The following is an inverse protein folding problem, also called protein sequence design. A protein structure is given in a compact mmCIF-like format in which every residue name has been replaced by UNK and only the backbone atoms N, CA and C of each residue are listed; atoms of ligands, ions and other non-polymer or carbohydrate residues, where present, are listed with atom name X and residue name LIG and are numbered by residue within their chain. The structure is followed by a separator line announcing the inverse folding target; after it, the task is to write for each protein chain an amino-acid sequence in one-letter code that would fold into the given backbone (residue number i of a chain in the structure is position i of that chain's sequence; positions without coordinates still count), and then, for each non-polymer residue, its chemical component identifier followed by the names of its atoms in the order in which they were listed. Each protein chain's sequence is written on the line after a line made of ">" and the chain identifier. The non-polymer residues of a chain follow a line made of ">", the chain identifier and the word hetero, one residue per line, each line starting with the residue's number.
data_IF_259853180990
#
_entry.id   IF_259853180990
#
_cell.length_a   1.000
_cell.length_b   1.000
_cell.length_c   1.000
_cell.angle_alpha   90.00
_cell.angle_beta   90.00
_cell.angle_gamma   90.00
#
_symmetry.space_group_name_H-M   'P 1'
#
loop_
_entity.id
_entity.type
_entity.pdbx_description
1 polymer ?
#
# COMPACT_ATOMS: atom_id res chain seq x y z
N UNK A 1 14.90 31.19 20.79
CA UNK A 1 14.83 30.86 18.89
C UNK A 1 13.07 31.49 19.77
N UNK A 2 12.73 32.02 18.87
CA UNK A 2 11.46 32.38 18.73
C UNK A 2 10.86 31.12 17.94
N UNK A 3 9.26 31.38 18.57
CA UNK A 3 8.43 30.31 17.41
C UNK A 3 8.58 30.15 15.86
N UNK A 4 8.40 31.57 15.69
CA UNK A 4 8.74 31.65 13.96
C UNK A 4 10.00 31.29 13.43
N UNK A 5 11.67 31.32 13.78
CA UNK A 5 12.54 30.93 13.49
C UNK A 5 12.38 29.09 13.47
N UNK A 6 11.69 28.89 14.91
CA UNK A 6 11.64 27.16 14.72
C UNK A 6 10.73 26.70 13.77
N UNK A 7 9.31 26.96 13.34
CA UNK A 7 8.42 26.58 12.30
C UNK A 7 9.62 26.98 10.96
N UNK A 8 10.58 28.09 10.56
CA UNK A 8 11.02 28.33 9.86
C UNK A 8 12.15 26.96 9.47
N UNK A 9 12.81 26.87 10.59
CA UNK A 9 13.69 25.57 10.77
C UNK A 9 13.70 24.13 10.08
N UNK A 10 11.62 24.09 10.58
CA UNK A 10 11.70 22.42 10.78
C UNK A 10 10.59 22.59 9.19
N UNK A 11 10.29 23.71 8.48
CA UNK A 11 10.29 23.74 6.94
C UNK A 11 11.40 23.87 6.26
N UNK A 12 12.40 24.17 6.52
CA UNK A 12 13.48 24.14 5.87
C UNK A 12 13.88 22.96 6.19
N UNK A 13 13.92 21.71 7.04
CA UNK A 13 14.42 20.96 7.29
C UNK A 13 13.82 19.72 6.56
N UNK A 14 12.08 19.84 5.96
CA UNK A 14 11.72 19.24 5.50
C UNK A 14 11.86 19.08 4.14
N UNK A 15 12.04 20.58 3.78
CA UNK A 15 12.18 20.66 2.06
C UNK A 15 13.46 20.50 1.86
N UNK A 16 14.56 19.95 2.72
CA UNK A 16 16.04 19.34 2.35
C UNK A 16 15.78 18.30 2.34
N UNK A 17 15.26 17.48 3.43
CA UNK A 17 14.87 16.39 3.22
C UNK A 17 14.48 16.07 2.05
N UNK A 18 12.98 16.68 1.07
CA UNK A 18 12.30 16.11 -0.09
C UNK A 18 13.25 16.37 -1.75
N UNK A 19 14.28 17.46 -1.09
CA UNK A 19 15.14 17.60 -2.18
C UNK A 19 16.14 16.43 -2.84
N UNK A 20 16.68 15.93 -1.32
CA UNK A 20 17.61 14.86 -1.23
C UNK A 20 17.37 13.31 -2.12
N UNK A 21 15.98 13.29 -1.52
CA UNK A 21 15.46 11.55 -2.02
C UNK A 21 14.90 11.93 -3.33
N UNK A 22 14.77 13.13 -4.40
CA UNK A 22 14.65 13.13 -5.73
C UNK A 22 16.15 13.33 -6.16
N UNK A 23 17.44 13.85 -5.74
CA UNK A 23 18.40 13.82 -6.79
C UNK A 23 19.33 12.35 -6.89
N UNK A 24 18.61 11.68 -5.63
CA UNK A 24 19.27 10.17 -5.76
C UNK A 24 18.41 9.80 -7.08
N UNK A 25 17.49 9.52 -8.22
CA UNK A 25 17.11 8.77 -8.92
C UNK A 25 17.35 9.35 -10.58
N UNK A 26 18.60 10.13 -11.04
CA UNK A 26 19.14 10.49 -11.94
C UNK A 26 20.25 9.91 -12.02
N UNK A 27 20.70 8.51 -12.06
CA UNK A 27 21.99 7.86 -12.51
C UNK A 27 21.48 6.64 -12.57
N UNK A 28 20.91 5.65 -13.84
CA UNK A 28 21.30 4.94 -14.36
C UNK A 28 20.77 4.92 -16.03
N UNK A 29 21.11 5.22 -17.12
CA UNK A 29 21.01 5.39 -18.40
C UNK A 29 22.42 4.68 -19.32
N UNK A 30 21.91 3.26 -19.81
CA UNK A 30 22.01 2.77 -21.23
C UNK A 30 23.53 2.78 -21.67
N UNK A 31 24.64 2.11 -21.82
CA UNK A 31 25.60 1.58 -22.46
C UNK A 31 24.94 0.84 -23.81
N UNK A 32 24.83 1.93 -25.20
CA UNK A 32 24.75 1.05 -26.33
C UNK A 32 25.28 1.89 -27.65
N UNK A 33 26.47 1.65 -27.86
CA UNK A 33 27.04 1.45 -29.46
C UNK A 33 28.36 2.15 -30.20
N UNK A 34 28.84 0.51 -30.84
CA UNK A 34 29.99 0.87 -31.16
C UNK A 34 31.69 0.61 -30.72
N UNK A 35 31.98 -0.50 -31.15
CA UNK A 35 33.50 -0.91 -30.70
C UNK A 35 34.47 -0.17 -31.87
N UNK A 36 35.52 0.13 -30.85
CA UNK A 36 37.18 -0.26 -31.56
C UNK A 36 37.74 -1.01 -30.26
N UNK A 37 38.69 -1.77 -30.96
CA UNK A 37 39.47 -2.89 -29.65
C UNK A 37 40.48 -1.48 -29.40
N UNK A 38 40.80 -1.28 -28.15
CA UNK A 38 42.31 -1.73 -27.54
C UNK A 38 42.54 -2.10 -26.00
N UNK A 39 43.67 -2.81 -26.12
CA UNK A 39 44.21 -3.92 -24.93
C UNK A 39 44.07 -3.90 -23.50
N UNK A 40 44.04 -4.95 -22.87
CA UNK A 40 44.08 -4.85 -21.24
C UNK A 40 45.23 -3.62 -20.54
N UNK A 41 44.93 -3.54 -19.08
CA UNK A 41 45.25 -3.73 -18.33
C UNK A 41 44.50 -3.70 -17.24
N UNK A 42 44.33 -3.58 -15.62
CA UNK A 42 43.29 -3.63 -15.09
C UNK A 42 44.26 -3.27 -13.61
N UNK A 43 44.11 -2.14 -12.85
CA UNK A 43 44.75 -1.59 -11.56
C UNK A 43 43.79 -1.86 -10.41
N UNK A 44 43.84 -2.60 -9.68
CA UNK A 44 42.87 -2.49 -8.15
C UNK A 44 43.00 -1.22 -7.21
N UNK A 45 42.11 -0.92 -6.81
CA UNK A 45 41.75 -0.89 -4.71
C UNK A 45 41.94 0.63 -4.76
N UNK A 46 40.77 0.69 -3.75
CA UNK A 46 41.09 1.57 -3.04
C UNK A 46 40.81 3.46 -3.31
N UNK A 47 39.92 4.26 -2.48
CA UNK A 47 39.80 4.89 -1.37
C UNK A 47 38.32 5.58 -1.38
N UNK A 48 38.65 5.62 -0.32
CA UNK A 48 37.02 6.88 0.69
C UNK A 48 37.70 7.87 0.46
N UNK A 49 36.99 8.97 0.24
CA UNK A 49 37.03 10.60 0.50
C UNK A 49 35.61 11.09 0.88
N UNK A 50 36.33 11.53 1.97
CA UNK A 50 35.75 12.80 3.02
C UNK A 50 34.93 13.90 2.10
N UNK A 51 34.04 15.12 2.48
CA UNK A 51 33.32 16.07 2.32
C UNK A 51 34.35 17.37 1.78
N UNK A 52 35.56 17.41 1.23
CA UNK A 52 36.32 18.55 1.73
C UNK A 52 36.36 19.12 -0.13
N UNK A 53 35.77 18.57 -0.97
CA UNK A 53 36.06 18.89 -2.41
C UNK A 53 35.03 19.57 -3.33
N UNK A 54 34.21 20.08 -2.27
CA UNK A 54 32.80 20.61 -3.34
C UNK A 54 33.24 22.48 -2.71
N UNK A 55 34.15 22.86 -2.98
CA UNK A 55 34.09 24.27 -2.71
C UNK A 55 35.04 24.72 -3.93
N UNK A 56 35.22 23.92 -5.12
CA UNK A 56 36.10 24.39 -6.34
C UNK A 56 35.52 24.18 -7.50
N UNK A 57 33.87 24.19 -7.35
CA UNK A 57 32.78 24.14 -9.06
C UNK A 57 32.43 24.57 -8.87
N UNK A 58 32.28 26.21 -8.43
CA UNK A 58 31.23 27.54 -8.59
C UNK A 58 32.52 28.23 -9.26
N UNK A 59 33.25 28.05 -10.15
CA UNK A 59 33.85 29.12 -11.27
C UNK A 59 33.59 28.93 -12.80
N UNK A 60 33.37 28.65 -13.27
CA UNK A 60 33.10 28.21 -14.76
C UNK A 60 31.13 28.01 -14.75
N UNK A 61 30.86 28.70 -15.20
CA UNK A 61 29.48 28.94 -15.19
C UNK A 61 29.16 30.85 -16.56
N UNK A 62 30.30 30.66 -17.27
CA UNK A 62 29.95 31.78 -18.57
C UNK A 62 30.57 31.41 -19.72
N UNK A 63 29.67 31.50 -20.71
CA UNK A 63 29.73 30.77 -22.12
C UNK A 63 29.26 28.74 -22.60
N UNK A 64 28.23 29.41 -22.81
CA UNK A 64 27.64 28.67 -23.28
C UNK A 64 26.09 28.76 -24.82
N UNK A 65 25.60 29.10 -25.50
CA UNK A 65 24.92 29.98 -26.34
C UNK A 65 23.70 29.04 -26.64
N UNK A 66 22.54 30.11 -26.63
CA UNK A 66 21.06 29.84 -27.06
C UNK A 66 20.97 28.70 -27.82
N UNK A 67 20.64 27.54 -27.58
CA UNK A 67 20.17 26.32 -28.27
C UNK A 67 18.73 26.37 -28.36
N UNK A 68 18.27 27.04 -29.94
CA UNK A 68 16.56 26.52 -29.90
C UNK A 68 15.81 25.68 -28.93
N UNK A 69 14.97 25.74 -28.44
CA UNK A 69 13.79 24.47 -27.58
C UNK A 69 13.26 23.76 -28.77
N UNK A 70 13.67 22.71 -29.29
CA UNK A 70 12.95 21.42 -29.68
C UNK A 70 11.73 21.83 -29.14
N UNK A 71 10.80 21.70 -29.80
CA UNK A 71 9.20 21.21 -29.48
C UNK A 71 8.90 19.82 -28.94
N UNK A 72 9.08 19.39 -28.25
CA UNK A 72 8.83 18.15 -27.40
C UNK A 72 7.36 17.73 -28.17
N UNK A 73 7.86 17.00 -28.68
CA UNK A 73 6.92 15.90 -29.93
C UNK A 73 5.68 15.82 -29.00
N UNK A 74 4.57 15.89 -28.47
CA UNK A 74 3.40 15.37 -27.76
C UNK A 74 3.41 13.80 -27.93
N UNK A 75 3.57 13.54 -26.78
CA UNK A 75 3.36 11.82 -26.63
C UNK A 75 2.37 11.15 -27.28
N UNK A 76 2.46 10.24 -27.89
CA UNK A 76 1.13 9.55 -28.26
C UNK A 76 -0.01 8.79 -27.62
N UNK A 77 0.53 9.17 -26.08
CA UNK A 77 -0.31 8.63 -24.69
C UNK A 77 -0.79 9.56 -24.35
N UNK A 78 -0.64 10.35 -24.42
CA UNK A 78 -0.93 11.63 -24.08
C UNK A 78 -3.04 12.31 -23.70
N UNK A 79 -3.45 11.54 -24.72
CA UNK A 79 -5.07 11.32 -24.92
C UNK A 79 -5.27 9.97 -24.36
N UNK A 80 -4.68 8.90 -24.29
CA UNK A 80 -5.54 7.85 -23.24
C UNK A 80 -6.08 8.06 -22.05
N UNK A 81 -7.45 7.55 -21.54
CA UNK A 81 -7.62 8.00 -20.47
C UNK A 81 -6.56 7.29 -19.57
N UNK A 82 -6.92 7.88 -18.29
CA UNK A 82 -5.77 7.46 -17.10
C UNK A 82 -6.15 5.48 -16.44
N UNK A 83 -5.64 4.92 -16.37
CA UNK A 83 -5.69 3.76 -15.64
C UNK A 83 -6.75 3.34 -14.40
N UNK A 84 -7.82 3.23 -14.35
CA UNK A 84 -8.47 3.41 -13.10
C UNK A 84 -9.30 4.49 -13.17
N UNK A 85 -9.63 5.29 -14.27
CA UNK A 85 -10.46 6.12 -14.60
C UNK A 85 -11.75 5.40 -14.86
N UNK A 86 -13.24 6.24 -14.31
CA UNK A 86 -14.53 5.71 -14.84
C UNK A 86 -14.57 4.88 -16.30
N UNK A 87 -15.06 3.28 -16.13
CA UNK A 87 -15.47 3.41 -17.91
C UNK A 87 -16.93 3.31 -18.20
N UNK A 88 -16.82 4.36 -19.19
CA UNK A 88 -18.44 4.07 -19.38
C UNK A 88 -19.68 3.21 -20.24
N UNK A 89 -20.23 2.62 -20.26
CA UNK A 89 -21.05 1.94 -20.76
C UNK A 89 -20.75 1.77 -22.01
N UNK A 90 -21.02 2.79 -22.69
CA UNK A 90 -20.43 3.28 -24.36
C UNK A 90 -18.88 3.41 -24.66
N UNK A 91 -17.96 3.07 -23.62
CA UNK A 91 -16.63 3.02 -23.72
C UNK A 91 -16.14 2.38 -25.18
N UNK A 92 -15.47 3.11 -26.23
CA UNK A 92 -14.82 3.02 -27.07
C UNK A 92 -13.48 3.45 -26.76
N UNK A 93 -12.66 2.67 -27.37
CA UNK A 93 -10.86 2.24 -27.43
C UNK A 93 -10.21 3.10 -28.08
N UNK A 94 -9.36 4.13 -28.00
CA UNK A 94 -8.70 4.85 -29.09
C UNK A 94 -7.41 3.78 -29.70
N UNK A 95 -7.16 2.90 -29.52
CA UNK A 95 -6.76 1.65 -30.57
C UNK A 95 -7.70 0.19 -30.66
N UNK A 96 -9.13 0.84 -31.20
CA UNK A 96 -9.82 -0.40 -31.27
C UNK A 96 -9.59 -1.77 -32.25
N UNK A 97 -7.98 -1.52 -33.09
CA UNK A 97 -8.08 -2.17 -33.62
C UNK A 97 -7.39 -3.76 -33.22
N UNK A 98 -8.30 -4.50 -33.71
CA UNK A 98 -7.40 -6.01 -32.53
C UNK A 98 -6.43 -6.64 -33.80
N UNK A 99 -5.77 -7.15 -32.86
CA UNK A 99 -4.16 -8.12 -33.76
C UNK A 99 -4.82 -9.30 -34.06
N UNK A 100 -5.25 -10.25 -33.07
CA UNK A 100 -6.26 -11.23 -33.50
C UNK A 100 -7.11 -11.49 -34.11
N UNK A 101 -7.94 -11.81 -34.75
CA UNK A 101 -9.61 -12.23 -34.95
C UNK A 101 -10.44 -12.84 -34.14
N UNK A 102 -11.27 -12.01 -33.73
CA UNK A 102 -12.21 -12.59 -32.12
C UNK A 102 -11.60 -12.79 -31.05
N UNK A 103 -10.67 -12.24 -30.60
CA UNK A 103 -10.03 -12.50 -29.54
C UNK A 103 -10.48 -13.01 -28.03
N UNK A 104 -11.90 -12.65 -28.06
CA UNK A 104 -12.38 -12.80 -26.75
C UNK A 104 -13.44 -13.91 -26.94
N UNK A 105 -13.81 -14.53 -28.04
CA UNK A 105 -14.77 -16.09 -28.55
C UNK A 105 -14.39 -16.85 -27.48
N UNK A 106 -15.18 -17.41 -27.16
CA UNK A 106 -15.29 -18.36 -25.85
C UNK A 106 -15.20 -19.80 -26.45
N UNK A 107 -14.68 -19.36 -27.84
CA UNK A 107 -14.20 -21.13 -28.27
C UNK A 107 -12.56 -20.95 -28.22
N UNK A 108 -11.94 -20.00 -27.78
CA UNK A 108 -10.85 -19.68 -26.97
C UNK A 108 -10.56 -19.78 -25.62
N UNK A 109 -9.40 -20.66 -25.05
CA UNK A 109 -8.87 -20.91 -23.77
C UNK A 109 -9.12 -19.38 -23.33
N UNK A 110 -9.83 -19.75 -21.78
CA UNK A 110 -9.94 -17.86 -21.27
C UNK A 110 -8.71 -17.67 -21.06
N UNK A 111 -7.41 -18.52 -20.29
CA UNK A 111 -6.33 -17.85 -20.40
C UNK A 111 -5.46 -16.94 -21.69
N UNK A 112 -5.88 -17.15 -22.63
CA UNK A 112 -5.72 -16.22 -23.71
C UNK A 112 -6.66 -15.23 -24.06
N UNK A 113 -7.66 -15.20 -23.36
CA UNK A 113 -8.57 -14.36 -23.50
C UNK A 113 -8.62 -12.96 -22.50
N UNK A 114 -7.81 -13.61 -21.17
CA UNK A 114 -7.64 -13.06 -20.15
C UNK A 114 -6.26 -12.04 -20.50
N UNK A 115 -4.88 -12.63 -20.79
CA UNK A 115 -3.92 -12.15 -21.48
C UNK A 115 -4.06 -11.35 -22.41
N UNK A 116 -4.75 -11.24 -23.37
CA UNK A 116 -4.96 -10.23 -24.69
C UNK A 116 -5.81 -8.98 -23.86
N UNK A 117 -6.89 -9.39 -22.92
CA UNK A 117 -7.43 -7.94 -22.25
C UNK A 117 -6.41 -7.55 -21.59
N UNK A 118 -5.57 -7.74 -21.22
CA UNK A 118 -4.42 -7.19 -19.94
C UNK A 118 -3.49 -6.50 -21.18
N UNK A 119 -2.94 -6.99 -21.92
CA UNK A 119 -2.43 -6.27 -23.06
C UNK A 119 -3.12 -5.12 -23.88
N UNK A 120 -4.49 -5.60 -24.06
CA UNK A 120 -5.39 -4.07 -24.93
C UNK A 120 -5.41 -3.36 -23.76
N UNK A 121 -5.44 -3.48 -22.68
CA UNK A 121 -5.69 -2.61 -21.31
C UNK A 121 -4.96 -1.78 -21.33
N UNK A 122 -3.44 -2.74 -21.06
CA UNK A 122 -1.95 -1.29 -21.32
C UNK A 122 -2.16 -0.55 -22.18
N UNK A 123 -2.37 -0.95 -23.64
CA UNK A 123 -2.22 -0.29 -24.25
C UNK A 123 -2.96 0.91 -24.41
N UNK A 124 -4.51 1.08 -24.27
CA UNK A 124 -5.61 1.55 -24.56
C UNK A 124 -5.49 2.68 -22.56
N UNK A 125 -5.06 2.45 -22.33
CA UNK A 125 -4.82 3.37 -20.24
C UNK A 125 -3.45 4.00 -20.23
N UNK A 126 -3.19 5.04 -20.01
CA UNK A 126 -2.57 5.40 -19.06
C UNK A 126 -2.08 5.01 -17.84
N UNK A 127 -0.63 4.65 -17.30
CA UNK A 127 -0.41 4.26 -15.93
C UNK A 127 0.89 4.77 -16.00
N UNK A 128 0.53 5.33 -14.83
CA UNK A 128 1.37 6.02 -13.52
C UNK A 128 2.50 4.88 -13.18
N UNK A 129 3.72 5.03 -12.54
CA UNK A 129 4.17 3.86 -12.10
C UNK A 129 3.58 3.19 -10.77
N UNK A 130 2.98 4.37 -9.35
CA UNK A 130 2.09 3.44 -8.58
C UNK A 130 1.46 2.21 -8.64
N UNK A 131 0.09 2.68 -10.17
CA UNK A 131 -0.81 2.30 -10.58
C UNK A 131 -0.60 0.98 -11.36
N UNK A 132 1.01 1.36 -11.90
CA UNK A 132 1.22 -0.16 -13.03
C UNK A 132 1.79 -1.02 -11.51
N UNK A 133 2.53 -0.37 -10.54
CA UNK A 133 3.04 -1.43 -9.34
C UNK A 133 1.64 -1.95 -8.79
N UNK A 134 0.28 -1.60 -8.38
CA UNK A 134 -0.91 -1.94 -7.82
C UNK A 134 -1.35 -3.33 -8.88
N UNK A 135 -1.55 -2.78 -10.17
CA UNK A 135 -1.91 -3.64 -11.01
C UNK A 135 -0.95 -4.72 -11.04
N UNK A 136 0.16 -4.85 -11.29
CA UNK A 136 0.91 -5.63 -11.36
C UNK A 136 0.89 -6.63 -10.10
N UNK A 137 0.91 -6.31 -9.24
CA UNK A 137 0.48 -6.84 -7.81
C UNK A 137 -0.42 -7.63 -7.85
N UNK A 138 -1.90 -6.87 -7.79
CA UNK A 138 -3.05 -7.63 -8.60
C UNK A 138 -3.01 -8.76 -9.60
N UNK A 139 -2.52 -8.80 -10.21
CA UNK A 139 -2.29 -9.76 -11.54
C UNK A 139 -1.59 -10.65 -11.06
N UNK A 140 -0.33 -10.71 -10.41
CA UNK A 140 0.28 -11.95 -9.52
C UNK A 140 -0.13 -12.35 -8.34
N UNK A 141 -1.23 -11.71 -7.75
CA UNK A 141 -1.89 -12.17 -6.68
C UNK A 141 -3.12 -13.41 -7.21
N UNK A 142 -3.57 -12.83 -8.55
CA UNK A 142 -4.59 -13.77 -9.09
C UNK A 142 -3.71 -14.89 -9.75
N UNK A 143 -2.51 -15.33 -9.81
CA UNK A 143 -2.10 -16.43 -10.43
C UNK A 143 -0.91 -15.73 -12.00
N UNK A 144 -1.01 -14.60 -12.17
CA UNK A 144 -0.82 -14.30 -13.72
C UNK A 144 1.05 -13.96 -13.52
N UNK A 145 1.74 -14.34 -14.52
CA UNK A 145 2.90 -14.04 -14.13
C UNK A 145 2.67 -12.73 -15.09
N UNK A 146 3.64 -11.66 -14.83
CA UNK A 146 3.54 -10.03 -15.12
C UNK A 146 5.30 -9.81 -15.07
N UNK A 147 5.35 -9.65 -16.14
CA UNK A 147 7.05 -9.39 -16.50
C UNK A 147 7.13 -8.90 -18.19
N UNK A 148 8.60 -8.47 -18.49
CA UNK A 148 8.73 -8.49 -19.90
C UNK A 148 9.68 -10.15 -20.01
N UNK A 149 8.70 -10.72 -21.03
CA UNK A 149 9.39 -11.89 -21.27
C UNK A 149 10.59 -12.23 -21.66
N UNK A 150 11.24 -12.35 -20.62
CA UNK A 150 12.77 -12.78 -21.02
C UNK A 150 13.30 -13.71 -21.71
N UNK A 151 12.26 -15.05 -22.74
CA UNK A 151 12.60 -15.51 -23.95
C UNK A 151 11.92 -15.35 -25.17
N UNK A 152 12.10 -14.30 -25.11
CA UNK A 152 11.86 -13.28 -26.36
C UNK A 152 12.43 -12.36 -27.22
N UNK A 153 13.64 -12.28 -26.55
CA UNK A 153 14.73 -11.34 -26.54
C UNK A 153 15.71 -11.11 -27.67
N UNK A 154 15.35 -11.82 -29.34
CA UNK A 154 15.35 -11.91 -30.64
C UNK A 154 14.30 -11.97 -31.96
N UNK A 155 13.57 -12.21 -31.47
CA UNK A 155 12.43 -12.49 -32.45
C UNK A 155 12.02 -11.61 -32.99
N UNK A 156 12.27 -11.36 -34.80
CA UNK A 156 12.09 -10.80 -35.28
C UNK A 156 11.06 -10.66 -36.16
N UNK A 157 9.68 -9.76 -37.06
CA UNK A 157 9.16 -10.22 -38.08
C UNK A 157 9.15 -11.01 -38.91
N UNK A 158 10.46 -10.81 -39.05
CA UNK A 158 10.92 -12.15 -40.07
C UNK A 158 11.45 -13.80 -39.64
N UNK A 159 10.59 -14.11 -38.39
CA UNK A 159 10.95 -15.24 -38.28
C UNK A 159 9.24 -15.68 -37.57
N UNK A 160 8.59 -14.92 -38.09
CA UNK A 160 6.83 -15.55 -38.15
C UNK A 160 6.56 -16.69 -39.04
N UNK A 161 5.96 -17.93 -37.92
CA UNK A 161 5.85 -19.07 -38.74
C UNK A 161 4.58 -19.00 -40.15
N UNK A 162 4.56 -19.75 -41.27
CA UNK A 162 4.12 -19.86 -42.49
C UNK A 162 2.86 -19.83 -42.27
N UNK A 163 2.59 -21.17 -41.14
CA UNK A 163 1.39 -21.57 -41.04
C UNK A 163 0.43 -20.57 -40.09
N UNK A 164 -1.09 -19.77 -40.56
CA UNK A 164 -1.48 -19.12 -40.05
C UNK A 164 -1.60 -19.42 -38.26
N UNK A 165 -2.18 -21.06 -38.15
CA UNK A 165 -2.35 -21.23 -36.62
C UNK A 165 -1.11 -20.83 -36.09
N UNK A 166 0.12 -21.23 -36.26
CA UNK A 166 1.18 -20.46 -35.28
C UNK A 166 1.75 -19.24 -35.84
N UNK A 167 1.14 -18.82 -37.02
CA UNK A 167 1.23 -17.28 -36.65
C UNK A 167 0.69 -16.57 -35.69
N UNK A 168 -0.32 -17.17 -34.97
CA UNK A 168 -1.30 -16.64 -34.31
C UNK A 168 -0.58 -16.94 -32.97
N UNK A 169 -0.43 -18.20 -32.71
CA UNK A 169 0.69 -17.96 -31.48
C UNK A 169 1.83 -17.05 -31.28
N UNK A 170 2.80 -16.90 -32.41
CA UNK A 170 4.03 -16.43 -32.65
C UNK A 170 3.53 -14.62 -32.53
N UNK A 171 2.35 -14.20 -32.84
CA UNK A 171 1.95 -12.95 -32.85
C UNK A 171 1.52 -12.82 -31.37
N UNK A 172 0.70 -13.39 -30.66
CA UNK A 172 0.19 -13.67 -29.58
C UNK A 172 1.44 -13.60 -27.95
N UNK A 173 2.57 -14.77 -28.39
CA UNK A 173 3.84 -14.46 -27.62
C UNK A 173 4.74 -13.29 -27.95
N UNK A 174 4.66 -12.74 -28.85
CA UNK A 174 4.96 -10.73 -28.82
C UNK A 174 4.05 -10.18 -28.15
N UNK A 175 3.16 -10.31 -27.71
CA UNK A 175 2.18 -9.55 -26.97
C UNK A 175 1.81 -9.94 -25.60
N UNK A 176 2.36 -11.19 -25.31
CA UNK A 176 2.40 -11.91 -24.12
C UNK A 176 3.08 -11.30 -22.54
N UNK A 177 3.21 -9.77 -22.12
CA UNK A 177 3.79 -9.71 -21.45
C UNK A 177 3.12 -10.36 -19.87
N UNK A 178 1.87 -10.21 -19.93
CA UNK A 178 1.23 -11.14 -18.52
C UNK A 178 0.79 -12.24 -19.09
N UNK A 179 1.03 -13.68 -18.21
CA UNK A 179 0.95 -15.02 -18.79
C UNK A 179 0.41 -15.62 -17.50
N UNK A 180 -0.84 -16.58 -18.38
CA UNK A 180 -1.39 -17.26 -16.78
C UNK A 180 -0.46 -18.81 -17.33
N UNK A 181 0.07 -19.54 -15.69
CA UNK A 181 0.77 -20.44 -16.07
C UNK A 181 -0.19 -21.85 -16.77
N UNK A 182 0.55 -22.45 -17.22
CA UNK A 182 -0.18 -23.59 -17.83
C UNK A 182 -0.54 -24.95 -16.82
N UNK A 183 0.27 -24.84 -15.63
CA UNK A 183 0.00 -25.18 -14.81
C UNK A 183 -1.02 -25.35 -13.53
N UNK A 184 -1.78 -23.70 -13.95
CA UNK A 184 -3.11 -22.92 -13.14
C UNK A 184 -3.70 -23.65 -14.60
N UNK A 185 -3.61 -24.40 -15.68
CA UNK A 185 -4.85 -24.47 -16.50
C UNK A 185 -5.38 -26.13 -16.09
N UNK A 186 -4.93 -26.73 -15.07
CA UNK A 186 -5.57 -27.90 -14.89
C UNK A 186 -5.75 -28.37 -12.78
N UNK A 187 -7.03 -27.80 -13.05
CA UNK A 187 -7.69 -27.99 -11.39
C UNK A 187 -7.57 -27.02 -10.71
N UNK A 188 -6.91 -25.49 -11.66
CA UNK A 188 -7.37 -24.53 -10.32
C UNK A 188 -8.73 -23.64 -11.08
N UNK A 189 -9.78 -23.79 -10.02
CA UNK A 189 -10.87 -23.24 -10.27
C UNK A 189 -11.17 -21.43 -10.14
N UNK A 190 -11.30 -21.06 -11.24
CA UNK A 190 -11.43 -19.17 -11.33
C UNK A 190 -12.07 -18.79 -10.88
N UNK A 191 -12.37 -17.55 -9.39
CA UNK A 191 -12.94 -16.85 -9.08
C UNK A 191 -12.43 -15.64 -8.70
N UNK A 192 -12.78 -14.85 -9.60
CA UNK A 192 -12.90 -13.41 -9.66
C UNK A 192 -13.26 -12.54 -8.05
N UNK A 193 -14.27 -13.28 -7.55
CA UNK A 193 -14.78 -12.81 -6.74
C UNK A 193 -14.10 -13.00 -5.24
N UNK A 194 -13.51 -13.88 -5.20
CA UNK A 194 -13.03 -14.15 -4.00
C UNK A 194 -11.27 -13.87 -4.20
N UNK A 195 -10.40 -13.35 -5.69
CA UNK A 195 -9.23 -13.49 -6.08
C UNK A 195 -9.52 -10.99 -5.16
N UNK A 196 -10.35 -11.06 -5.46
CA UNK A 196 -10.36 -9.01 -5.19
C UNK A 196 -10.92 -8.95 -4.00
N UNK A 197 -12.20 -10.05 -2.97
CA UNK A 197 -12.33 -10.20 -1.45
C UNK A 197 -10.72 -10.25 -0.62
N UNK A 198 -10.26 -11.55 -1.19
CA UNK A 198 -8.83 -11.75 -0.01
C UNK A 198 -7.66 -10.80 -0.43
N UNK A 199 -7.60 -10.31 -2.03
CA UNK A 199 -6.71 -9.02 -2.24
C UNK A 199 -7.06 -7.91 -1.88
N UNK A 200 -8.22 -6.93 -1.24
CA UNK A 200 -8.27 -6.05 -0.48
C UNK A 200 -8.70 -6.41 0.28
N UNK A 201 -9.18 -7.52 1.25
CA UNK A 201 -9.65 -7.54 2.30
C UNK A 201 -8.07 -7.82 3.34
N UNK A 202 -7.17 -9.04 2.86
CA UNK A 202 -6.21 -8.88 3.22
C UNK A 202 -4.49 -8.90 2.47
N UNK A 203 -4.33 -9.26 1.34
CA UNK A 203 -3.13 -9.60 0.68
C UNK A 203 -2.06 -7.77 0.79
N UNK A 204 -3.20 -7.40 0.16
CA UNK A 204 -2.96 -5.83 -0.28
C UNK A 204 -2.64 -4.92 1.22
N UNK A 205 -3.03 -5.25 2.35
CA UNK A 205 -3.09 -4.42 3.41
C UNK A 205 -1.48 -4.69 4.34
N UNK A 206 -1.16 -5.89 3.66
CA UNK A 206 0.03 -6.55 4.30
C UNK A 206 1.21 -6.57 3.39
N UNK A 207 0.98 -5.82 2.22
CA UNK A 207 1.90 -5.49 1.15
C UNK A 207 2.82 -4.04 1.83
N UNK A 208 4.17 -4.48 2.02
CA UNK A 208 5.17 -3.69 2.39
C UNK A 208 5.03 -2.44 1.02
N UNK A 209 5.10 -2.29 0.21
CA UNK A 209 5.31 -1.86 -1.11
C UNK A 209 3.88 -0.44 -1.22
N UNK A 210 2.71 -0.74 -0.92
CA UNK A 210 2.10 0.08 -0.69
C UNK A 210 1.26 1.12 0.68
N UNK A 211 2.13 2.16 1.27
CA UNK A 211 1.63 2.63 2.13
C UNK A 211 0.94 3.67 2.40
N UNK A 212 1.09 4.53 1.16
CA UNK A 212 0.17 5.85 0.74
C UNK A 212 -1.28 5.45 0.94
N UNK A 213 -1.87 6.69 1.48
CA UNK A 213 -3.24 6.84 1.55
C UNK A 213 -4.02 6.64 -0.20
N UNK A 214 -3.13 7.20 -1.24
CA UNK A 214 -3.60 7.16 -2.30
C UNK A 214 -3.61 5.81 -2.72
N UNK A 215 -2.45 4.94 -2.38
CA UNK A 215 -3.03 3.88 -2.86
C UNK A 215 -4.17 2.93 -2.39
N UNK A 216 -3.91 3.15 -1.28
CA UNK A 216 -5.67 2.49 -1.05
C UNK A 216 -6.74 3.43 -1.47
N UNK A 217 -6.63 4.52 -1.93
CA UNK A 217 -8.09 4.79 -3.23
C UNK A 217 -7.36 4.51 -4.30
N UNK A 218 -6.81 4.39 -5.41
CA UNK A 218 -6.00 4.23 -6.74
C UNK A 218 -6.44 2.38 -6.72
N UNK A 219 -6.23 1.66 -5.98
CA UNK A 219 -6.26 0.05 -6.16
C UNK A 219 -7.63 -0.26 -6.64
N UNK A 220 -8.28 -0.30 -5.83
CA UNK A 220 -9.93 -0.43 -5.59
C UNK A 220 -10.60 0.29 -6.56
N UNK A 221 -9.90 1.46 -7.33
CA UNK A 221 -10.62 2.04 -8.91
C UNK A 221 -10.05 1.81 -10.05
N UNK A 222 -8.75 1.82 -9.64
CA UNK A 222 -7.95 0.54 -10.95
C UNK A 222 -8.51 -0.75 -10.87
N UNK A 223 -8.70 -1.82 -10.35
CA UNK A 223 -9.32 -2.77 -10.28
C UNK A 223 -10.37 -3.30 -10.83
N UNK A 224 -11.22 -2.21 -10.53
CA UNK A 224 -12.64 -1.91 -10.49
C UNK A 224 -12.66 -1.59 -12.20
N UNK A 225 -12.37 -0.98 -12.83
CA UNK A 225 -11.80 -0.17 -14.28
C UNK A 225 -11.82 -1.81 -15.25
N UNK A 226 -10.20 -2.01 -14.27
CA UNK A 226 -10.13 -3.07 -15.01
C UNK A 226 -11.34 -4.58 -15.35
N UNK A 227 -11.98 -4.78 -13.98
CA UNK A 227 -12.73 -6.05 -14.03
C UNK A 227 -14.02 -5.46 -15.28
N UNK A 228 -14.52 -4.12 -14.61
CA UNK A 228 -15.57 -3.40 -15.73
C UNK A 228 -14.73 -3.74 -17.22
N UNK A 229 -13.93 -3.15 -17.76
CA UNK A 229 -13.15 -3.73 -19.12
C UNK A 229 -13.49 -5.08 -19.63
N UNK A 230 -13.06 -6.21 -18.80
CA UNK A 230 -13.80 -7.68 -18.71
C UNK A 230 -14.90 -7.46 -19.17
N UNK A 231 -15.91 -7.12 -19.09
CA UNK A 231 -17.72 -6.75 -18.93
C UNK A 231 -17.96 -6.28 -20.29
N UNK A 232 -17.24 -4.87 -20.63
CA UNK A 232 -18.21 -4.50 -21.38
C UNK A 232 -17.01 -4.83 -22.98
N UNK A 233 -15.85 -5.73 -22.71
CA UNK A 233 -15.45 -6.47 -24.04
C UNK A 233 -15.84 -8.07 -23.85
N UNK A 234 -16.90 -8.73 -22.97
CA UNK A 234 -17.14 -9.77 -22.89
C UNK A 234 -15.49 -11.24 -22.88
N UNK A 235 -14.92 -10.54 -21.88
CA UNK A 235 -13.51 -11.51 -22.29
C UNK A 235 -14.28 -12.76 -21.36
N UNK A 236 -15.07 -12.68 -20.66
CA UNK A 236 -15.40 -14.36 -20.04
C UNK A 236 -16.79 -14.22 -19.47
N UNK A 237 -17.27 -14.46 -20.58
CA UNK A 237 -19.04 -14.41 -20.23
C UNK A 237 -19.81 -15.91 -18.98
N UNK A 238 -18.70 -16.49 -19.45
CA UNK A 238 -19.24 -17.34 -18.39
C UNK A 238 -19.05 -17.56 -16.53
N UNK A 239 -18.28 -16.23 -16.45
CA UNK A 239 -17.89 -15.75 -15.01
C UNK A 239 -18.39 -14.41 -15.19
N UNK A 240 -19.63 -14.19 -15.60
CA UNK A 240 -19.87 -12.75 -15.84
C UNK A 240 -20.42 -12.69 -14.36
N UNK A 241 -21.37 -13.41 -14.24
CA UNK A 241 -21.74 -13.06 -12.19
C UNK A 241 -21.28 -12.98 -11.50
N UNK A 242 -19.94 -13.85 -11.31
CA UNK A 242 -18.68 -13.43 -10.58
C UNK A 242 -17.54 -12.50 -10.53
N UNK A 243 -17.14 -12.15 -12.30
CA UNK A 243 -16.51 -10.41 -12.42
C UNK A 243 -17.96 -9.43 -11.45
N UNK A 244 -19.29 -9.65 -12.05
CA UNK A 244 -19.99 -8.58 -10.99
C UNK A 244 -20.14 -9.00 -9.22
N UNK A 245 -19.86 -9.93 -8.87
CA UNK A 245 -19.14 -9.65 -7.52
C UNK A 245 -17.88 -9.54 -7.00
N UNK A 246 -17.13 -9.79 -7.83
CA UNK A 246 -15.41 -9.05 -7.57
C UNK A 246 -15.97 -7.68 -7.68
N UNK A 247 -16.40 -7.19 -8.81
CA UNK A 247 -16.82 -5.70 -8.77
C UNK A 247 -17.83 -4.78 -7.56
N UNK A 248 -18.65 -6.25 -6.89
CA UNK A 248 -19.33 -5.25 -5.98
C UNK A 248 -18.32 -4.99 -4.43
N UNK A 249 -17.21 -6.34 -4.31
CA UNK A 249 -16.07 -6.07 -3.64
C UNK A 249 -15.48 -4.64 -3.76
N UNK A 250 -14.80 -4.28 -5.26
CA UNK A 250 -14.12 -3.39 -5.30
C UNK A 250 -15.28 -1.95 -4.82
N UNK A 251 -16.29 -1.84 -5.03
CA UNK A 251 -17.23 -0.24 -4.65
C UNK A 251 -17.04 -0.72 -2.87
N UNK A 252 -17.18 -1.33 -2.31
CA UNK A 252 -16.94 -1.51 -0.52
C UNK A 252 -15.42 -1.38 -0.50
N UNK A 253 -14.79 -1.72 -1.10
CA UNK A 253 -13.25 -1.64 -0.90
C UNK A 253 -12.80 0.16 -0.96
N UNK A 254 -13.36 0.61 -2.56
CA UNK A 254 -13.47 2.42 -2.62
C UNK A 254 -13.79 2.90 -1.21
N UNK A 255 -14.26 2.47 -0.25
CA UNK A 255 -15.41 3.11 0.77
C UNK A 255 -14.53 2.85 2.26
N UNK A 256 -13.88 1.60 2.14
CA UNK A 256 -13.45 1.09 3.40
C UNK A 256 -12.02 0.93 3.66
N UNK A 257 -11.20 0.62 2.52
CA UNK A 257 -9.82 0.65 2.60
C UNK A 257 -9.11 1.90 2.95
N UNK A 258 -9.32 3.31 2.56
CA UNK A 258 -9.35 4.67 2.90
C UNK A 258 -9.78 4.82 4.38
N UNK A 259 -10.60 4.30 4.84
CA UNK A 259 -10.88 4.38 6.40
C UNK A 259 -10.02 3.91 7.33
N UNK A 260 -10.00 2.36 6.73
CA UNK A 260 -8.67 1.55 7.41
C UNK A 260 -7.64 1.90 7.71
N UNK A 261 -7.14 2.21 6.51
CA UNK A 261 -5.81 3.66 6.24
C UNK A 261 -5.49 4.26 7.49
N UNK A 262 -6.69 5.42 7.02
CA UNK A 262 -7.02 6.76 8.34
C UNK A 262 -6.68 5.91 9.74
N UNK A 263 -8.03 5.10 9.52
CA UNK A 263 -8.22 4.59 11.28
C UNK A 263 -6.63 3.99 11.92
N UNK A 264 -6.34 2.79 11.14
CA UNK A 264 -4.68 2.51 11.90
C UNK A 264 -3.75 3.40 12.50
N UNK A 265 -3.53 4.76 11.58
CA UNK A 265 -2.95 5.66 11.59
C UNK A 265 -3.28 6.29 12.87
N UNK A 266 -4.59 6.61 13.42
CA UNK A 266 -5.08 7.15 14.20
C UNK A 266 -5.45 6.42 15.82
N UNK A 267 -5.06 4.64 15.77
CA UNK A 267 -5.16 4.13 16.45
C UNK A 267 -3.75 4.15 17.25
N UNK A 268 -3.65 3.82 18.94
CA UNK A 268 -4.74 3.27 19.43
C UNK A 268 -5.53 4.75 20.00
N UNK A 269 -5.38 5.80 19.62
CA UNK A 269 -5.77 6.86 20.21
C UNK A 269 -5.32 7.22 21.16
N UNK A 270 -5.14 9.04 21.48
CA UNK A 270 -5.31 9.51 22.86
C UNK A 270 -4.70 9.14 24.09
N UNK A 271 -6.61 8.94 24.20
CA UNK A 271 -6.80 8.33 25.63
C UNK A 271 -6.08 6.75 25.31
N UNK A 272 -5.76 5.58 24.92
CA UNK A 272 -5.17 4.59 25.23
C UNK A 272 -3.95 4.84 25.04
N UNK A 273 -3.06 5.66 24.39
CA UNK A 273 -1.44 5.72 24.76
C UNK A 273 -1.68 6.66 26.11
N UNK A 274 -2.27 7.33 26.90
CA UNK A 274 -2.08 7.86 27.93
C UNK A 274 -2.38 6.77 28.77
N UNK A 275 -3.01 5.65 28.60
CA UNK A 275 -3.29 4.56 29.78
C UNK A 275 -2.58 3.97 29.46
N UNK A 276 -1.39 3.62 27.98
CA UNK A 276 -0.22 2.56 28.35
C UNK A 276 0.66 3.64 29.01
N UNK A 277 1.31 4.92 29.05
CA UNK A 277 1.93 5.61 29.43
C UNK A 277 1.99 5.54 31.00
N UNK A 278 0.44 5.79 31.70
CA UNK A 278 0.31 5.55 33.11
C UNK A 278 0.17 4.05 33.58
N UNK A 279 -0.17 3.16 33.13
CA UNK A 279 -0.25 2.03 33.71
C UNK A 279 0.83 0.90 33.08
N UNK A 280 1.44 0.96 31.89
CA UNK A 280 2.64 0.17 31.98
C UNK A 280 3.83 0.56 32.96
N UNK A 281 4.40 -0.88 33.36
CA UNK A 281 5.56 -0.46 34.06
C UNK A 281 6.65 0.34 33.36
N UNK A 282 6.95 1.43 34.17
CA UNK A 282 8.59 1.92 33.53
C UNK A 282 9.92 0.94 33.65
N UNK A 283 10.04 1.34 32.42
CA UNK A 283 11.16 0.21 32.31
C UNK A 283 12.38 -0.04 33.76
N UNK A 284 12.25 -1.10 33.95
CA UNK A 284 13.44 -1.35 35.12
C UNK A 284 14.37 -0.80 34.51
N UNK A 285 15.20 0.68 35.42
CA UNK A 285 16.23 1.26 35.15
C UNK A 285 17.02 0.50 35.72
N UNK A 286 16.85 -0.19 37.12
CA UNK A 286 17.96 -0.52 37.93
C UNK A 286 19.27 -1.00 37.41
N UNK A 287 19.44 -1.59 36.54
CA UNK A 287 20.96 -1.64 35.48
C UNK A 287 21.89 -0.62 34.88
N UNK A 288 20.62 0.05 34.61
CA UNK A 288 21.40 1.58 34.22
C UNK A 288 22.32 2.09 35.27
N UNK A 289 23.69 2.62 34.76
CA UNK A 289 24.66 3.81 35.42
C UNK A 289 24.08 5.00 35.79
N UNK A 290 24.46 5.43 37.17
CA UNK A 290 24.08 6.83 37.52
C UNK A 290 23.92 8.05 36.37
N UNK A 291 25.10 7.63 35.16
CA UNK A 291 25.36 8.71 34.15
C UNK A 291 24.03 8.45 33.00
N UNK A 292 24.01 7.03 32.69
CA UNK A 292 23.00 7.08 31.67
C UNK A 292 21.53 7.31 32.45
N UNK A 293 21.11 7.02 33.71
CA UNK A 293 19.70 7.85 34.23
C UNK A 293 20.22 9.17 34.03
N UNK A 294 20.91 9.76 34.31
CA UNK A 294 20.95 11.35 34.22
C UNK A 294 20.69 11.84 33.16
N UNK A 295 21.26 10.94 31.94
CA UNK A 295 20.98 11.17 30.47
C UNK A 295 19.43 11.47 30.13
N UNK A 296 19.07 10.11 30.20
CA UNK A 296 17.61 9.53 30.10
C UNK A 296 16.61 10.42 30.55
N UNK A 297 16.87 11.04 31.72
CA UNK A 297 15.93 12.18 32.82
C UNK A 297 16.08 13.31 31.79
N UNK A 298 17.41 13.82 31.53
CA UNK A 298 17.28 14.92 30.67
C UNK A 298 16.61 14.95 28.94
N UNK A 299 16.82 13.41 28.45
CA UNK A 299 16.06 13.30 27.39
C UNK A 299 14.17 13.61 27.55
N UNK A 300 13.98 12.77 28.47
CA UNK A 300 12.93 12.53 28.82
C UNK A 300 12.12 13.83 29.45
N UNK A 301 12.62 15.28 29.93
CA UNK A 301 12.40 16.20 30.26
C UNK A 301 12.88 16.91 29.34
N UNK A 302 13.26 17.06 28.04
CA UNK A 302 13.42 17.70 27.23
C UNK A 302 12.16 17.07 26.02
N UNK A 303 11.89 16.00 26.09
CA UNK A 303 10.89 15.56 25.75
C UNK A 303 9.10 16.01 26.15
N UNK A 304 9.54 16.15 27.58
CA UNK A 304 8.44 16.65 27.79
C UNK A 304 7.95 18.00 27.95
N UNK A 305 9.69 19.04 27.71
CA UNK A 305 9.44 20.28 27.52
C UNK A 305 9.18 20.58 26.08
N UNK A 306 9.67 19.79 25.32
CA UNK A 306 9.27 19.81 23.70
C UNK A 306 8.12 19.42 23.30
N UNK A 307 7.41 18.18 23.89
CA UNK A 307 6.34 17.37 23.39
C UNK A 307 5.24 17.89 23.79
N UNK A 308 5.62 18.70 25.26
CA UNK A 308 4.61 19.08 26.08
C UNK A 308 3.30 18.44 26.89
N UNK A 309 3.63 16.94 26.80
CA UNK A 309 2.61 16.46 28.07
C UNK A 309 3.24 15.95 29.00
N UNK A 310 2.62 16.63 30.03
CA UNK A 310 3.02 16.87 31.59
C UNK A 310 2.00 15.50 31.93
N UNK A 311 3.17 14.60 33.05
CA UNK A 311 2.25 13.43 33.70
C UNK A 311 1.04 13.80 34.38
N UNK A 312 0.69 15.38 34.29
CA UNK A 312 -0.42 15.70 35.21
C UNK A 312 -1.50 15.60 33.80
N UNK A 313 -1.13 16.10 32.57
CA UNK A 313 -1.83 15.75 31.61
C UNK A 313 -2.77 14.46 31.11
N UNK A 314 -1.50 13.59 31.22
CA UNK A 314 -1.73 11.72 31.30
C UNK A 314 -2.51 11.63 32.19
N UNK A 315 -2.69 11.78 33.04
CA UNK A 315 -3.64 11.36 34.51
C UNK A 315 -5.14 12.05 34.07
N UNK A 316 -5.20 13.25 33.69
CA UNK A 316 -6.49 14.28 33.07
C UNK A 316 -7.27 13.62 32.46
N UNK A 317 -6.15 12.81 31.26
CA UNK A 317 -7.06 12.49 30.32
C UNK A 317 -7.31 11.01 30.66
N UNK A 318 -6.65 9.77 31.80
CA UNK A 318 -7.14 8.90 31.81
C UNK A 318 -8.21 8.99 32.62
N UNK A 319 -8.20 9.70 33.94
CA UNK A 319 -9.53 10.31 34.73
C UNK A 319 -10.66 11.08 33.90
N UNK A 320 -10.58 10.87 32.43
CA UNK A 320 -12.32 10.70 31.81
C UNK A 320 -12.89 9.76 31.53
N UNK A 321 -12.49 7.92 32.06
CA UNK A 321 -13.27 7.07 32.12
C UNK A 321 -12.83 6.73 33.67
N UNK A 322 -11.42 6.97 34.23
CA UNK A 322 -11.01 5.89 35.28
C UNK A 322 -10.76 6.85 36.54
N UNK A 323 -12.19 6.97 36.98
CA UNK A 323 -11.78 8.54 38.27
C UNK A 323 -10.55 7.90 38.97
N UNK A 324 -9.98 7.10 39.51
CA UNK A 324 -9.05 6.90 40.48
C UNK A 324 -7.97 6.23 39.73
N UNK A 325 -7.69 6.88 39.10
CA UNK A 325 -6.00 5.88 38.26
C UNK A 325 -4.83 5.33 39.24
N UNK A 326 -4.84 6.14 40.29
CA UNK A 326 -3.19 5.77 41.24
C UNK A 326 -3.97 4.27 41.93
N UNK A 327 -5.05 4.09 42.20
CA UNK A 327 -5.59 2.41 42.48
C UNK A 327 -5.56 1.53 41.95
N UNK A 328 -5.51 1.85 40.37
CA UNK A 328 -5.59 0.90 39.02
C UNK A 328 -4.44 0.29 38.86
N UNK A 329 -4.28 -1.01 38.72
CA UNK A 329 -2.83 -1.78 38.32
C UNK A 329 -3.33 -2.52 37.07
N UNK A 330 -2.13 -2.40 35.83
CA UNK A 330 -2.22 -3.51 35.13
C UNK A 330 -2.23 -5.02 35.16
N UNK A 331 -2.89 -6.09 35.05
CA UNK A 331 -3.80 -7.14 35.40
C UNK A 331 -2.85 -8.01 34.61
N UNK A 332 -3.02 -8.10 33.18
CA UNK A 332 -2.68 -8.97 32.32
C UNK A 332 -2.79 -7.78 30.67
N UNK A 333 -1.39 -8.57 30.18
CA UNK A 333 -1.33 -8.16 28.29
C UNK A 333 -1.84 -9.09 27.68
N UNK A 334 -2.82 -8.96 26.90
CA UNK A 334 -2.61 -9.69 25.89
C UNK A 334 -2.25 -9.31 24.44
N UNK A 335 -0.89 -10.18 23.40
CA UNK A 335 -0.49 -9.61 22.85
C UNK A 335 -1.05 -10.46 21.61
N UNK A 336 -1.04 -9.71 20.75
CA UNK A 336 -1.34 -10.31 19.07
C UNK A 336 -2.91 -10.94 19.10
N UNK A 337 -3.40 -10.18 19.64
CA UNK A 337 -4.94 -10.71 19.96
C UNK A 337 -5.52 -10.15 18.33
N UNK A 338 -6.18 -11.58 17.64
CA UNK A 338 -7.39 -11.11 16.51
C UNK A 338 -8.41 -10.75 16.93
N UNK A 339 -8.86 -9.72 16.28
CA UNK A 339 -10.21 -9.31 17.21
C UNK A 339 -10.73 -8.52 15.69
N UNK A 340 -12.18 -9.01 15.72
CA UNK A 340 -13.34 -8.71 15.06
C UNK A 340 -13.81 -7.62 16.13
N UNK A 341 -14.54 -6.25 15.33
CA UNK A 341 -15.41 -5.11 16.35
C UNK A 341 -16.89 -5.55 15.72
N UNK A 342 -17.50 -6.14 17.03
CA UNK A 342 -19.35 -6.42 16.86
C UNK A 342 -19.95 -5.76 17.53
N UNK A 343 -19.14 -4.49 17.69
CA UNK A 343 -20.14 -3.04 18.34
C UNK A 343 -19.54 -1.48 18.08
N UNK A 344 -20.10 -0.38 17.46
CA UNK A 344 -19.47 0.38 17.96
C UNK A 344 -20.74 1.29 19.14
N UNK A 345 -20.62 2.17 19.97
CA UNK A 345 -21.68 3.00 20.53
C UNK A 345 -21.78 3.97 19.89
N UNK A 346 -23.45 4.17 19.70
CA UNK A 346 -23.64 5.42 19.11
C UNK A 346 -23.36 7.26 19.58
N UNK A 347 -22.81 7.86 18.73
CA UNK A 347 -22.59 9.43 19.01
C UNK A 347 -23.69 10.10 18.25
N UNK A 348 -23.12 11.30 18.53
CA UNK A 348 -23.62 12.57 17.77
C UNK A 348 -22.73 12.85 17.00
N UNK A 349 -23.08 13.74 15.24
CA UNK A 349 -22.50 14.72 14.50
C UNK A 349 -22.23 15.49 15.17
N UNK A 350 -22.23 16.17 16.37
CA UNK A 350 -22.35 17.26 17.14
C UNK A 350 -21.15 17.13 18.23
N UNK A 351 -21.29 16.02 18.55
CA UNK A 351 -20.08 15.80 19.06
C UNK A 351 -18.94 16.09 19.51
N UNK A 352 -18.04 16.61 20.71
CA UNK A 352 -16.61 16.79 20.37
C UNK A 352 -15.95 15.55 19.86
N UNK A 353 -14.74 15.61 19.09
CA UNK A 353 -14.12 14.81 18.50
C UNK A 353 -13.11 13.85 19.31
N UNK A 354 -13.10 14.57 20.52
CA UNK A 354 -12.30 13.56 21.58
C UNK A 354 -13.00 12.99 22.46
N UNK A 355 -14.80 13.10 22.42
CA UNK A 355 -15.40 12.09 23.05
C UNK A 355 -14.49 10.77 22.84
N UNK A 356 -14.94 10.18 23.93
CA UNK A 356 -14.74 8.59 23.78
C UNK A 356 -15.94 7.49 23.87
N UNK A 357 -15.87 7.03 22.69
CA UNK A 357 -16.93 6.01 22.36
C UNK A 357 -16.19 4.32 22.75
N UNK A 358 -17.46 3.99 22.90
CA UNK A 358 -17.03 2.58 23.26
C UNK A 358 -17.24 1.51 22.40
N UNK A 359 -16.01 0.86 22.17
CA UNK A 359 -15.90 -0.46 20.84
C UNK A 359 -15.95 -1.51 21.67
N UNK A 360 -16.94 -2.46 21.41
CA UNK A 360 -16.99 -4.11 21.46
C UNK A 360 -16.09 -4.73 20.06
N UNK A 361 -15.13 -5.51 21.08
CA UNK A 361 -14.29 -6.29 20.46
C UNK A 361 -14.48 -8.03 20.72
N UNK A 362 -14.49 -8.70 19.59
CA UNK A 362 -14.19 -10.55 20.04
C UNK A 362 -13.43 -11.12 19.64
N UNK A 363 -12.58 -11.80 19.88
CA UNK A 363 -11.54 -12.71 19.56
C UNK A 363 -12.10 -13.32 18.56
N UNK A 364 -11.34 -13.73 17.38
CA UNK A 364 -11.83 -14.13 15.98
C UNK A 364 -11.68 -15.39 16.71
N UNK A 365 -10.62 -16.24 17.32
CA UNK A 365 -10.13 -17.50 17.82
C UNK A 365 -10.76 -18.18 18.68
N UNK A 366 -11.43 -17.41 19.43
CA UNK A 366 -12.12 -17.31 21.04
C UNK A 366 -13.60 -16.61 21.33
N UNK A 367 -14.41 -17.61 20.89
CA UNK A 367 -15.83 -16.62 20.89
C UNK A 367 -16.48 -16.59 22.19
N UNK A 368 -15.55 -16.97 23.34
CA UNK A 368 -15.96 -16.83 24.29
C UNK A 368 -15.29 -15.16 25.03
N UNK A 369 -14.27 -15.15 24.41
CA UNK A 369 -13.61 -13.48 24.77
C UNK A 369 -13.58 -12.48 24.18
N UNK A 370 -14.50 -11.53 24.85
CA UNK A 370 -14.99 -9.84 24.45
C UNK A 370 -13.96 -8.88 25.18
N UNK A 371 -13.99 -8.02 24.75
CA UNK A 371 -13.11 -6.67 25.42
C UNK A 371 -13.97 -5.20 24.71
N UNK A 372 -13.93 -4.51 25.44
CA UNK A 372 -14.70 -3.23 25.49
C UNK A 372 -13.61 -2.36 25.95
N UNK A 373 -12.87 -1.79 24.83
CA UNK A 373 -12.25 -0.56 24.65
C UNK A 373 -12.33 0.86 24.38
N UNK A 374 -12.17 2.26 24.59
CA UNK A 374 -12.60 3.80 24.82
C UNK A 374 -11.98 3.96 23.55
N UNK A 375 -12.08 4.74 22.23
CA UNK A 375 -11.63 5.75 21.21
C UNK A 375 -12.19 6.38 20.93
N UNK A 376 -11.34 7.55 20.71
CA UNK A 376 -11.91 8.96 20.48
C UNK A 376 -13.01 8.73 19.50
N UNK A 377 -13.81 10.23 19.08
CA UNK A 377 -14.77 10.05 18.20
C UNK A 377 -14.47 9.82 16.63
N UNK A 378 -13.98 10.44 16.28
CA UNK A 378 -12.88 10.62 15.17
C UNK A 378 -12.14 9.50 14.91
N UNK A 379 -11.81 8.41 15.92
CA UNK A 379 -11.13 7.75 15.23
C UNK A 379 -12.87 6.48 14.94
N UNK A 380 -13.61 6.67 16.12
CA UNK A 380 -15.26 5.58 15.89
C UNK A 380 -15.85 5.96 14.86
N UNK A 381 -15.63 6.96 13.77
CA UNK A 381 -16.00 7.58 12.77
C UNK A 381 -15.96 6.87 11.52
N UNK A 382 -14.11 6.36 11.62
CA UNK A 382 -13.61 5.71 10.52
C UNK A 382 -13.66 3.63 10.77
N UNK A 383 -14.06 3.19 11.48
CA UNK A 383 -14.33 1.91 12.61
C UNK A 383 -15.74 1.64 11.76
N UNK A 384 -15.93 0.60 11.26
CA UNK A 384 -16.98 -0.24 10.91
C UNK A 384 -17.43 -1.62 11.36
N UNK A 385 -18.40 -2.06 12.04
CA UNK A 385 -18.16 -3.46 12.42
C UNK A 385 -18.79 -4.44 11.25
N UNK A 386 -17.72 -5.55 11.59
CA UNK A 386 -17.09 -6.61 11.18
C UNK A 386 -15.91 -6.44 10.56
N UNK A 387 -14.80 -5.07 10.70
CA UNK A 387 -13.27 -4.88 10.40
C UNK A 387 -12.79 -5.56 11.55
N UNK A 388 -11.39 -6.22 11.29
CA UNK A 388 -10.74 -7.17 12.05
C UNK A 388 -9.42 -6.44 11.88
N UNK A 389 -8.87 -7.21 12.99
CA UNK A 389 -7.39 -6.23 13.19
C UNK A 389 -6.35 -7.05 14.43
N UNK A 390 -5.36 -6.81 14.54
CA UNK A 390 -4.38 -7.75 15.46
C UNK A 390 -3.94 -6.21 16.25
N UNK A 391 -3.72 -6.72 17.65
CA UNK A 391 -4.89 -5.72 18.99
C UNK A 391 -3.05 -6.60 20.16
N UNK A 392 -2.86 -5.67 20.56
CA UNK A 392 -2.47 -5.65 22.01
C UNK A 392 -3.21 -4.77 23.03
N UNK A 393 -3.85 -5.97 23.51
CA UNK A 393 -5.15 -5.50 24.53
C UNK A 393 -4.38 -5.56 26.31
N UNK A 394 -4.54 -4.73 27.21
CA UNK A 394 -4.23 -4.53 28.51
C UNK A 394 -5.46 -4.14 29.00
N UNK A 395 -5.14 -5.25 30.62
CA UNK A 395 -6.55 -5.64 31.54
C UNK A 395 -6.18 -4.96 32.63
N UNK A 396 -6.75 -3.97 32.91
CA UNK A 396 -6.51 -3.54 34.60
C UNK A 396 -7.43 -4.13 35.68
N UNK A 397 -7.38 -3.81 36.73
CA UNK A 397 -7.41 -4.19 38.02
C UNK A 397 -9.34 -3.77 38.25
N UNK A 398 -9.72 -2.32 37.81
CA UNK A 398 -11.02 -2.44 37.63
C UNK A 398 -11.73 -3.34 36.56
N UNK A 399 -11.01 -3.69 35.78
CA UNK A 399 -11.80 -4.94 34.59
C UNK A 399 -12.00 -3.81 33.94
N UNK A 400 -11.65 -3.03 33.32
CA UNK A 400 -11.56 -2.32 32.36
C UNK A 400 -10.15 -2.61 31.71
N UNK A 401 -10.50 -2.34 30.04
CA UNK A 401 -9.54 -2.63 28.90
C UNK A 401 -9.25 -1.90 28.34
N UNK A 402 -7.71 -1.30 27.77
CA UNK A 402 -7.21 -0.64 27.22
C UNK A 402 -6.54 -1.21 25.84
N UNK A 403 -6.15 -0.61 24.96
CA UNK A 403 -5.82 -0.88 23.16
C UNK A 403 -4.17 -0.47 23.55
N UNK A 404 -3.51 -0.83 23.79
CA UNK A 404 -2.03 -0.49 23.57
C UNK A 404 -1.45 -0.26 22.21
N UNK A 405 -2.08 -1.32 21.10
CA UNK A 405 -1.41 -1.47 19.84
C UNK A 405 -2.32 -1.73 18.79
N UNK A 406 -2.72 -1.20 18.05
CA UNK A 406 -3.31 -1.70 16.91
C UNK A 406 -2.63 -1.82 15.57
N UNK A 407 -2.54 -3.29 14.71
CA UNK A 407 -1.96 -3.62 13.57
C UNK A 407 -2.76 -4.24 12.50
N UNK A 408 -2.38 -3.93 11.40
CA UNK A 408 -3.03 -4.52 10.37
C UNK A 408 -4.68 -4.78 10.43
N UNK A 409 -5.33 -3.18 10.02
CA UNK A 409 -6.84 -2.74 10.16
C UNK A 409 -7.75 -3.42 8.52
N UNK A 410 -8.08 -4.41 8.67
CA UNK A 410 -8.82 -4.99 7.51
C UNK A 410 -10.22 -4.22 7.42
N UNK A 411 -10.55 -4.48 6.24
CA UNK A 411 -12.23 -4.28 6.36
C UNK A 411 -12.83 -5.58 6.54
N UNK A 412 -14.73 -4.82 6.19
CA UNK A 412 -15.61 -6.26 6.68
C UNK A 412 -15.76 -7.03 6.14
N UNK A 413 -15.01 -6.72 4.82
CA UNK A 413 -15.07 -8.23 3.93
C UNK A 413 -14.18 -9.23 3.86
N UNK A 414 -13.16 -8.66 5.23
CA UNK A 414 -12.17 -9.37 5.38
C UNK A 414 -12.28 -10.94 4.89
N UNK A 415 -11.24 -11.61 4.81
CA UNK A 415 -11.14 -12.76 4.34
C UNK A 415 -10.06 -13.57 4.44
N UNK A 416 -9.86 -14.75 5.12
CA UNK A 416 -8.46 -15.62 5.31
C UNK A 416 -7.82 -15.94 3.85
N UNK A 417 -6.55 -15.71 3.85
CA UNK A 417 -6.05 -16.37 2.77
C UNK A 417 -5.56 -17.83 2.95
N UNK A 418 -5.83 -18.59 2.38
CA UNK A 418 -5.55 -19.93 2.32
C UNK A 418 -4.36 -20.85 1.86
N UNK A 419 -4.07 -19.55 0.82
CA UNK A 419 -3.36 -20.32 -0.34
C UNK A 419 -1.68 -19.57 0.81
N UNK A 420 -2.07 -18.36 0.92
CA UNK A 420 -0.06 -17.69 2.16
C UNK A 420 -0.33 -17.80 3.39
N UNK A 421 0.86 -18.45 4.25
CA UNK A 421 0.56 -18.16 5.38
C UNK A 421 1.19 -17.02 5.64
N UNK A 422 1.23 -16.51 7.25
CA UNK A 422 2.14 -15.24 7.67
C UNK A 422 3.47 -15.69 7.34
N UNK A 423 4.60 -16.42 7.47
CA UNK A 423 5.85 -15.98 6.68
C UNK A 423 5.68 -15.75 5.35
N UNK A 424 4.58 -15.59 4.01
CA UNK A 424 4.83 -16.01 3.17
C UNK A 424 4.76 -14.39 2.86
N UNK A 425 4.65 -13.17 3.73
CA UNK A 425 4.04 -11.88 3.59
C UNK A 425 5.03 -11.12 4.25
N UNK A 426 6.25 -11.87 5.09
CA UNK A 426 7.51 -11.14 5.68
C UNK A 426 8.58 -11.21 4.53
N UNK A 427 8.36 -10.09 3.68
CA UNK A 427 9.61 -9.84 3.07
C UNK A 427 9.46 -8.65 2.90
#
# INVERSE_FOLDING_TARGET
>A
MNQSEREDLVTNLVNEAYISSQENEDYVSDNGVDGEQIDEEIPQLNELSTPISLQKAKKDEQDAEKKKKKKKKKSKTSKLPEAGADIADDYVEQNNEDVIDDPFSPENPLALRVEYAIWKYRKNHKFTESRQAIFNNYLKFGGITTGPNMFLGRSTSADAPDDPEAALDFEAAKIATDVVPDELEDGVEVNFTEVAQVYFGNAFIRNSLFIGLQDFIDAPNLIDAFLRYLQIRNVAPEYADDIAGARAICAEAKIQLPKCKRAIVLLPGKYNTACSEFFQEKMDTSWMTSETLTVQKRFLSFVVDTVGTSDEDVKNIVQKKIKNPENVKLLNTETYVFVEITKISHFDENTDKNELIAVALQHKEDDQKSYEIFVEKEIAELLLVGMVFRADLCKLSNSSWYLDKAQRLMPTFYMEDTCMTENDYDF
#
